data_IF_472958470741
#
_entry.id   IF_472958470741
#
_cell.length_a   1.000
_cell.length_b   1.000
_cell.length_c   1.000
_cell.angle_alpha   90.00
_cell.angle_beta   90.00
_cell.angle_gamma   90.00
#
_symmetry.space_group_name_H-M   'P 1'
#
loop_
_entity.id
_entity.type
_entity.pdbx_description
1 polymer ?
#
# COMPACT_ATOMS: atom_id res chain seq x y z
N UNK A 1 -17.32 -20.57 -0.21
CA UNK A 1 -16.08 -21.76 0.67
C UNK A 1 -16.16 -22.86 0.08
N UNK A 2 -17.33 -23.49 0.85
CA UNK A 2 -17.11 -25.04 0.66
C UNK A 2 -16.83 -25.72 -0.40
N UNK A 3 -16.89 -24.97 -1.88
CA UNK A 3 -16.18 -25.72 -3.40
C UNK A 3 -14.94 -25.39 -3.42
N UNK A 4 -14.03 -24.35 -3.00
CA UNK A 4 -12.63 -23.94 -3.04
C UNK A 4 -11.98 -24.93 -1.82
N UNK A 5 -12.58 -25.45 -0.91
CA UNK A 5 -12.08 -26.19 0.21
C UNK A 5 -11.92 -27.43 -0.54
N UNK A 6 -12.89 -27.67 -1.80
CA UNK A 6 -13.19 -29.13 -1.96
C UNK A 6 -11.99 -29.06 -3.17
N UNK A 7 -11.68 -27.86 -3.56
CA UNK A 7 -10.76 -27.48 -5.14
C UNK A 7 -9.85 -27.47 -4.63
N UNK A 8 -9.61 -27.32 -3.71
CA UNK A 8 -8.05 -27.23 -2.93
C UNK A 8 -7.98 -28.89 -2.26
N UNK A 9 -8.41 -29.30 -1.52
CA UNK A 9 -8.39 -30.44 -1.26
C UNK A 9 -8.02 -31.61 -2.67
N UNK A 10 -8.70 -31.51 -3.42
CA UNK A 10 -8.75 -32.43 -5.23
C UNK A 10 -7.09 -31.72 -5.75
N UNK A 11 -6.91 -30.85 -5.56
CA UNK A 11 -5.54 -29.95 -6.14
C UNK A 11 -4.50 -30.83 -4.79
N UNK A 12 -4.52 -30.51 -3.83
CA UNK A 12 -3.42 -31.20 -3.28
C UNK A 12 -3.72 -33.08 -3.23
N UNK A 13 -4.55 -33.46 -3.68
CA UNK A 13 -4.59 -34.92 -3.71
C UNK A 13 -3.52 -35.35 -4.87
N UNK A 14 -4.21 -34.43 -6.00
CA UNK A 14 -3.06 -34.96 -7.44
C UNK A 14 -1.86 -34.38 -7.17
N UNK A 15 -1.36 -33.24 -6.47
CA UNK A 15 -0.08 -33.39 -6.27
C UNK A 15 0.58 -34.24 -5.32
N UNK A 16 0.01 -34.64 -4.06
CA UNK A 16 0.33 -35.79 -3.78
C UNK A 16 0.65 -37.44 -4.69
N UNK A 17 -0.18 -37.42 -5.53
CA UNK A 17 0.32 -38.53 -6.31
C UNK A 17 0.74 -38.51 -7.51
N UNK A 18 1.36 -37.19 -7.57
CA UNK A 18 2.65 -36.66 -8.82
C UNK A 18 3.78 -36.10 -8.50
N UNK A 19 4.50 -36.96 -7.64
CA UNK A 19 5.96 -35.68 -7.30
C UNK A 19 6.66 -35.14 -8.24
N UNK A 20 6.39 -35.19 -9.73
CA UNK A 20 7.74 -34.78 -10.79
C UNK A 20 6.01 -33.20 -10.94
N UNK A 21 5.04 -33.59 -10.12
CA UNK A 21 4.42 -31.82 -10.36
C UNK A 21 5.44 -30.67 -9.57
N UNK A 22 5.92 -30.02 -9.73
CA UNK A 22 6.96 -29.07 -9.77
C UNK A 22 6.87 -28.46 -7.81
N UNK A 23 7.54 -28.72 -7.28
CA UNK A 23 7.36 -28.05 -5.91
C UNK A 23 7.30 -26.39 -6.25
N UNK A 24 7.89 -25.96 -7.15
CA UNK A 24 7.74 -24.41 -7.54
C UNK A 24 6.12 -23.82 -7.87
N UNK A 25 5.42 -24.43 -7.76
CA UNK A 25 4.16 -23.96 -8.28
C UNK A 25 3.36 -24.19 -7.46
N UNK A 26 3.38 -24.71 -6.28
CA UNK A 26 2.66 -25.37 -4.99
C UNK A 26 2.59 -24.01 -3.96
N UNK A 27 3.15 -23.48 -3.66
CA UNK A 27 3.67 -22.16 -2.76
C UNK A 27 2.99 -21.04 -3.38
N UNK A 28 3.08 -20.85 -4.21
CA UNK A 28 2.17 -19.89 -5.06
C UNK A 28 0.74 -20.19 -5.43
N UNK A 29 0.23 -21.23 -5.75
CA UNK A 29 -0.69 -21.35 -5.64
C UNK A 29 -2.03 -21.72 -4.03
N UNK A 30 -1.45 -22.43 -3.12
CA UNK A 30 -1.90 -22.41 -1.87
C UNK A 30 -2.16 -20.98 -1.52
N UNK A 31 -0.66 -20.13 -1.67
CA UNK A 31 -1.25 -18.71 -1.24
C UNK A 31 -2.58 -17.73 -1.52
N UNK A 32 -2.12 -18.00 -3.03
CA UNK A 32 -3.30 -17.35 -3.73
C UNK A 32 -4.65 -17.76 -3.07
N UNK A 33 -4.81 -18.92 -2.95
CA UNK A 33 -6.11 -19.93 -2.67
C UNK A 33 -6.55 -19.72 -1.22
N UNK A 34 -5.55 -19.40 -0.12
CA UNK A 34 -5.53 -18.92 1.15
C UNK A 34 -5.66 -17.14 1.36
N UNK A 35 -5.01 -16.37 0.49
CA UNK A 35 -5.32 -14.90 0.26
C UNK A 35 -6.81 -14.56 -0.08
N UNK A 36 -6.96 -15.63 -1.03
CA UNK A 36 -8.69 -14.97 -1.44
C UNK A 36 -9.73 -15.68 -0.42
N UNK A 37 -9.13 -16.59 0.05
CA UNK A 37 -10.33 -17.35 1.33
C UNK A 37 -10.24 -15.99 2.98
N UNK A 38 -9.18 -15.38 3.12
CA UNK A 38 -8.92 -14.35 3.76
C UNK A 38 -9.58 -12.65 3.45
N UNK A 39 -9.88 -12.81 1.94
CA UNK A 39 -10.24 -11.31 1.64
C UNK A 39 -12.12 -11.81 1.44
N UNK A 40 -11.95 -12.82 1.31
CA UNK A 40 -13.86 -13.14 1.08
C UNK A 40 -14.33 -12.91 3.05
N UNK A 41 -13.26 -13.03 3.62
CA UNK A 41 -13.71 -13.15 5.47
C UNK A 41 -13.55 -11.91 5.82
N UNK A 42 -12.76 -10.84 4.81
CA UNK A 42 -12.42 -9.31 5.06
C UNK A 42 -13.58 -8.31 4.95
N UNK A 43 -14.28 -8.80 3.71
CA UNK A 43 -15.42 -8.36 2.91
C UNK A 43 -16.84 -8.58 3.48
N UNK A 44 -17.00 -9.29 5.18
CA UNK A 44 -18.31 -9.26 5.68
C UNK A 44 -18.03 -8.15 6.68
N UNK A 45 -16.73 -8.00 6.77
CA UNK A 45 -16.28 -6.97 8.02
C UNK A 45 -16.75 -5.75 8.09
N UNK A 46 -16.72 -4.41 8.80
CA UNK A 46 -16.85 -3.01 8.57
C UNK A 46 -15.49 -2.64 8.23
N UNK A 47 -14.96 -1.44 7.25
CA UNK A 47 -14.09 -0.82 6.67
C UNK A 47 -13.32 -0.35 7.76
N UNK A 48 -12.18 -1.02 7.50
CA UNK A 48 -10.60 -0.74 8.29
C UNK A 48 -10.23 0.89 7.80
N UNK A 49 -9.92 1.53 8.85
CA UNK A 49 -9.60 2.85 8.11
C UNK A 49 -8.08 2.90 8.55
N UNK A 50 -7.37 2.00 9.53
CA UNK A 50 -6.34 1.61 9.56
C UNK A 50 -5.69 0.35 9.64
N UNK A 51 -4.72 0.16 9.52
CA UNK A 51 -3.90 -1.89 9.68
C UNK A 51 -2.48 -1.18 10.28
N UNK A 52 -1.94 -2.08 10.92
CA UNK A 52 -1.11 -1.69 11.44
C UNK A 52 -0.17 -3.18 12.49
N UNK A 53 0.83 -3.07 12.23
CA UNK A 53 1.80 -4.72 12.37
C UNK A 53 3.12 -4.38 12.40
N UNK A 54 3.79 -4.88 13.61
CA UNK A 54 5.34 -4.86 13.99
C UNK A 54 5.99 -6.08 13.20
N UNK A 55 5.47 -6.74 12.80
CA UNK A 55 5.79 -7.91 12.01
C UNK A 55 4.92 -8.33 10.04
N UNK A 56 5.55 -8.39 9.45
CA UNK A 56 5.06 -8.75 7.95
C UNK A 56 5.21 -10.61 7.75
N UNK A 57 4.79 -11.26 7.26
CA UNK A 57 5.08 -12.28 6.00
C UNK A 57 5.04 -11.85 4.63
N UNK A 58 6.48 -12.37 4.00
CA UNK A 58 6.64 -12.14 2.33
C UNK A 58 6.51 -13.47 2.24
N UNK A 59 5.89 -13.90 0.87
CA UNK A 59 6.36 -15.14 0.16
C UNK A 59 7.19 -13.94 -1.02
N UNK A 60 8.37 -14.65 -1.16
CA UNK A 60 9.16 -14.28 -2.40
C UNK A 60 9.41 -15.35 -3.39
N UNK A 61 9.09 -14.85 -4.86
CA UNK A 61 9.53 -15.85 -5.21
C UNK A 61 10.67 -15.12 -6.26
N UNK A 62 11.75 -16.29 -6.40
CA UNK A 62 12.96 -15.60 -6.97
C UNK A 62 13.09 -16.04 -8.29
N UNK A 63 13.12 -14.85 -9.74
CA UNK A 63 12.74 -15.24 -10.71
C UNK A 63 13.90 -15.78 -11.42
N UNK A 64 15.09 -15.62 -11.10
CA UNK A 64 16.36 -16.33 -11.78
C UNK A 64 15.85 -18.36 -11.46
N UNK A 65 15.56 -18.81 -10.61
CA UNK A 65 15.72 -20.18 -10.13
C UNK A 65 13.84 -20.45 -10.08
N UNK A 66 12.77 -20.02 -9.55
CA UNK A 66 11.03 -20.15 -9.73
C UNK A 66 10.84 -20.56 -8.38
N UNK A 67 11.86 -20.51 -7.54
CA UNK A 67 11.84 -20.79 -5.98
C UNK A 67 10.96 -19.92 -5.62
N UNK A 68 10.47 -20.14 -4.28
CA UNK A 68 9.54 -19.02 -3.63
C UNK A 68 10.29 -19.46 -1.74
N UNK A 69 10.12 -18.19 -1.29
CA UNK A 69 10.78 -18.28 -0.17
C UNK A 69 9.79 -17.41 1.45
N UNK A 70 8.86 -18.25 2.17
CA UNK A 70 8.32 -17.43 3.26
C UNK A 70 8.99 -16.75 3.95
N UNK A 71 8.92 -15.83 4.14
CA UNK A 71 9.90 -14.67 5.27
C UNK A 71 8.73 -13.92 5.84
N UNK A 72 9.59 -14.15 7.67
CA UNK A 72 9.18 -13.91 8.67
C UNK A 72 10.13 -12.38 8.77
N UNK A 73 9.47 -11.37 8.63
CA UNK A 73 10.46 -9.68 8.85
C UNK A 73 9.83 -9.23 10.29
N UNK A 74 10.77 -8.77 10.98
CA UNK A 74 10.12 -7.35 11.80
C UNK A 74 10.43 -6.54 11.30
N UNK A 75 9.34 -5.48 10.62
CA UNK A 75 9.17 -4.16 9.97
C UNK A 75 7.73 -4.03 10.13
N UNK A 76 8.11 -2.73 10.69
CA UNK A 76 6.60 -1.24 11.20
C UNK A 76 5.92 -1.38 9.68
N UNK A 77 4.70 -1.75 9.64
CA UNK A 77 3.47 -1.82 8.46
C UNK A 77 2.37 -0.94 9.41
N UNK A 78 2.28 0.40 8.66
CA UNK A 78 1.10 1.21 8.64
C UNK A 78 0.46 1.54 7.41
N UNK A 79 -0.80 1.22 7.31
CA UNK A 79 -1.65 1.35 5.97
C UNK A 79 -2.87 2.54 6.86
N UNK A 80 -3.18 3.46 5.70
CA UNK A 80 -4.13 4.46 6.21
C UNK A 80 -4.66 4.97 4.44
N UNK A 81 -5.75 5.53 4.58
CA UNK A 81 -6.27 5.81 3.19
C UNK A 81 -4.79 7.29 2.29
N UNK A 82 -4.23 7.32 3.41
CA UNK A 82 -2.89 8.10 2.58
C UNK A 82 -2.01 7.18 2.02
N UNK A 83 -1.83 6.01 2.31
CA UNK A 83 -1.14 5.01 2.23
C UNK A 83 -0.20 4.41 2.53
N UNK A 84 1.15 3.51 2.02
CA UNK A 84 1.34 2.74 2.94
C UNK A 84 2.92 3.03 3.29
N UNK A 85 3.33 2.81 4.94
CA UNK A 85 4.30 2.60 5.21
C UNK A 85 5.33 1.92 6.10
N UNK A 86 6.27 1.38 5.68
CA UNK A 86 6.96 0.13 5.96
C UNK A 86 8.66 0.54 6.46
N UNK A 87 8.70 0.73 7.97
CA UNK A 87 9.68 0.76 8.85
C UNK A 87 10.69 -0.07 9.67
N UNK A 88 11.89 0.25 9.71
CA UNK A 88 12.63 -0.70 10.20
C UNK A 88 14.04 -0.23 10.64
N UNK A 89 14.59 -0.85 10.75
CA UNK A 89 16.22 -0.38 10.84
C UNK A 89 17.12 -1.21 9.80
N UNK A 90 18.20 0.23 9.61
CA UNK A 90 19.23 -0.26 8.72
C UNK A 90 20.48 -1.29 9.44
N UNK A 91 21.38 -1.75 9.28
CA UNK A 91 22.20 -2.38 9.54
C UNK A 91 23.32 -2.15 10.38
N UNK A 92 23.58 -0.43 10.50
CA UNK A 92 23.94 0.52 11.13
C UNK A 92 22.89 0.79 12.54
N UNK A 93 21.73 0.25 12.81
CA UNK A 93 20.56 0.56 13.76
C UNK A 93 20.39 2.04 13.38
N UNK A 94 20.58 2.69 12.38
CA UNK A 94 19.46 3.62 11.85
C UNK A 94 17.91 3.59 11.34
N UNK A 95 17.07 4.31 11.96
CA UNK A 95 15.87 3.75 11.41
C UNK A 95 15.71 4.29 10.16
N UNK A 96 14.50 3.50 9.27
CA UNK A 96 14.55 3.56 8.04
C UNK A 96 13.33 3.57 7.42
N UNK A 97 12.74 3.72 6.61
CA UNK A 97 11.05 3.53 5.97
C UNK A 97 11.64 3.72 4.71
N UNK A 98 10.17 2.87 3.93
CA UNK A 98 9.78 3.06 2.53
C UNK A 98 8.44 3.70 2.65
N UNK A 99 8.01 4.84 2.23
CA UNK A 99 6.53 5.27 2.01
C UNK A 99 6.22 5.86 0.67
N UNK A 100 4.90 4.75 0.22
CA UNK A 100 3.90 4.57 -1.29
C UNK A 100 2.83 5.46 -0.86
N UNK A 101 2.75 6.71 -1.15
CA UNK A 101 1.45 7.40 -1.16
C UNK A 101 0.17 7.40 -2.10
N UNK A 102 -0.63 7.73 -2.02
CA UNK A 102 -1.59 7.61 -2.70
C UNK A 102 -1.72 8.56 -3.93
N UNK A 103 -2.49 8.99 -4.57
CA UNK A 103 -3.15 9.81 -5.46
C UNK A 103 -3.28 11.76 -4.27
N UNK A 104 -4.16 11.08 -3.59
CA UNK A 104 -5.08 12.03 -2.58
C UNK A 104 -3.77 13.04 -1.79
N UNK A 105 -3.10 11.47 -1.27
CA UNK A 105 -2.06 12.26 0.18
C UNK A 105 -0.77 13.21 -0.93
N UNK A 106 -0.35 12.36 -2.02
CA UNK A 106 0.43 13.51 -2.96
C UNK A 106 0.05 14.70 -3.28
N UNK A 107 -1.69 14.67 -4.18
CA UNK A 107 -2.09 16.10 -4.09
C UNK A 107 -2.07 17.27 -3.22
N UNK A 108 -2.23 16.68 -1.81
CA UNK A 108 -2.15 17.51 -0.52
C UNK A 108 -0.99 17.94 -0.06
N UNK A 109 0.21 17.13 -1.09
CA UNK A 109 1.44 17.33 -0.76
C UNK A 109 2.13 18.71 -1.62
N UNK A 110 1.41 18.64 -2.47
CA UNK A 110 1.78 19.38 -3.66
C UNK A 110 0.98 20.82 -3.12
N UNK A 111 0.04 20.97 -2.65
CA UNK A 111 -0.73 21.68 -2.56
C UNK A 111 -0.39 22.41 -1.17
N UNK A 112 0.33 21.91 -0.21
CA UNK A 112 0.89 22.51 0.80
C UNK A 112 2.48 23.16 0.26
N UNK A 113 2.78 22.73 -0.82
CA UNK A 113 3.75 23.25 -1.26
C UNK A 113 3.60 24.23 -2.02
N UNK A 114 2.92 24.60 -2.19
CA UNK A 114 2.37 25.94 -2.75
C UNK A 114 2.21 26.31 -4.58
N UNK A 115 1.35 26.75 -4.93
CA UNK A 115 1.45 27.16 -6.10
C UNK A 115 2.18 28.36 -5.89
N UNK A 116 3.22 28.00 -6.26
CA UNK A 116 4.47 29.05 -6.66
C UNK A 116 3.86 29.73 -8.46
N UNK A 117 2.78 30.46 -8.18
CA UNK A 117 2.36 31.05 -9.67
C UNK A 117 0.75 31.59 -9.33
N UNK A 118 -0.16 32.62 -9.19
CA UNK A 118 0.70 34.18 -9.33
C UNK A 118 -0.07 35.02 -8.54
N UNK A 119 0.45 36.01 -7.82
CA UNK A 119 0.42 37.43 -7.33
C UNK A 119 -1.15 38.36 -7.85
N UNK A 120 -2.15 37.75 -8.41
CA UNK A 120 -3.23 38.81 -8.55
C UNK A 120 -4.02 39.51 -7.70
N UNK A 121 -2.92 39.94 -6.65
CA UNK A 121 -2.93 40.94 -5.68
C UNK A 121 -3.17 42.57 -6.90
N UNK A 122 -4.07 42.88 -7.96
CA UNK A 122 -4.74 43.66 -8.32
C UNK A 122 -5.34 44.60 -7.08
N UNK A 123 -4.65 45.50 -6.37
CA UNK A 123 -5.06 46.36 -5.33
C UNK A 123 -5.07 47.40 -6.56
N UNK A 124 -5.68 47.75 -7.29
CA UNK A 124 -6.54 49.41 -8.01
C UNK A 124 -6.27 49.66 -6.62
N UNK A 125 -6.01 50.53 -5.70
CA UNK A 125 -6.26 51.64 -5.14
C UNK A 125 -6.48 53.01 -6.24
N UNK A 126 -7.37 52.71 -6.58
CA UNK A 126 -7.85 54.37 -7.14
C UNK A 126 -8.35 55.41 -5.97
N UNK A 127 -6.60 56.04 -5.50
CA UNK A 127 -6.86 57.06 -5.07
C UNK A 127 -7.61 58.96 -5.94
N UNK A 128 -8.95 58.43 -6.05
CA UNK A 128 -9.59 59.87 -6.34
C UNK A 128 -9.17 60.93 -5.35
N UNK A 129 -7.94 61.54 -5.64
CA UNK A 129 -7.75 62.66 -5.08
C UNK A 129 -8.01 63.85 -5.73
N UNK A 130 -9.50 64.24 -5.72
CA UNK A 130 -9.89 65.62 -6.79
C UNK A 130 -10.30 67.00 -5.65
N UNK A 131 -8.96 67.64 -6.31
CA UNK A 131 -8.78 68.87 -5.66
C UNK A 131 -10.13 69.96 -5.38
N UNK A 132 -10.00 70.64 -4.63
CA UNK A 132 -10.35 71.97 -3.73
C UNK A 132 -10.99 72.74 -5.32
N UNK A 133 -12.38 73.17 -5.39
CA UNK A 133 -12.61 74.52 -5.58
C UNK A 133 -13.41 75.56 -4.84
N UNK A 134 -12.99 76.23 -4.02
CA UNK A 134 -13.14 77.81 -3.78
C UNK A 134 -15.00 78.23 -3.41
N UNK A 135 -15.05 78.76 -2.85
CA UNK A 135 -16.45 79.70 -2.18
C UNK A 135 -17.99 79.53 -2.27
#
# INVERSE_FOLDING_TARGET
>A
MEKKIEELKNWISAWLDDPQLGSDCLVPALWQILGQMAQEREADLPPLVKISAEEVQLLVTDDETGRSFLRQLPLDYLETSNGITLAGETYAAQPTQIVFLTEFALGKLLELQGEEGDCDHDHHHDHDHDHDHDH
#
